data_IF_550734332001
#
_entry.id   IF_550734332001
#
_cell.length_a   1.000
_cell.length_b   1.000
_cell.length_c   1.000
_cell.angle_alpha   90.00
_cell.angle_beta   90.00
_cell.angle_gamma   90.00
#
_symmetry.space_group_name_H-M   'P 1'
#
loop_
_entity.id
_entity.type
_entity.pdbx_description
1 polymer ?
#
# COMPACT_ATOMS: atom_id res chain seq x y z
N UNK A 1 11.63 21.63 23.55
CA UNK A 1 11.27 20.42 23.06
C UNK A 1 10.48 19.59 23.68
N UNK A 2 9.30 19.79 22.71
CA UNK A 2 8.13 18.94 23.17
C UNK A 2 8.23 17.50 23.94
N UNK A 3 8.05 16.99 24.89
CA UNK A 3 8.38 15.26 25.04
C UNK A 3 7.81 14.46 24.04
N UNK A 4 8.12 14.47 22.96
CA UNK A 4 7.42 13.50 22.20
C UNK A 4 8.03 11.82 22.31
N UNK A 5 6.89 10.97 22.56
CA UNK A 5 6.94 9.22 22.78
C UNK A 5 7.89 8.90 22.20
N UNK A 6 8.83 8.19 22.37
CA UNK A 6 9.45 7.29 21.42
C UNK A 6 8.51 6.40 20.91
N UNK A 7 8.46 5.92 19.37
CA UNK A 7 7.98 4.70 18.75
C UNK A 7 8.11 3.17 19.36
N UNK A 8 7.52 2.34 19.43
CA UNK A 8 7.77 1.20 19.60
C UNK A 8 8.53 0.60 18.56
N UNK A 9 9.29 -0.43 18.85
CA UNK A 9 10.21 -1.08 17.51
C UNK A 9 9.39 -1.81 16.43
N UNK A 10 7.98 -2.55 17.15
CA UNK A 10 7.12 -3.46 16.87
C UNK A 10 6.01 -2.69 16.10
N UNK A 11 6.06 -1.35 15.81
CA UNK A 11 5.20 -0.08 15.10
C UNK A 11 4.92 -0.89 13.86
N UNK A 12 3.60 -1.96 13.77
CA UNK A 12 3.00 -1.98 12.01
C UNK A 12 1.59 -1.63 12.00
N UNK A 13 1.46 -0.84 11.34
CA UNK A 13 0.11 -0.54 11.17
C UNK A 13 -0.77 -0.84 9.56
N UNK A 14 -1.45 -2.10 9.88
CA UNK A 14 -1.88 -2.51 8.37
C UNK A 14 -2.83 -1.59 7.05
N UNK A 15 -2.45 -1.47 6.27
CA UNK A 15 -3.62 -0.60 5.56
C UNK A 15 -5.06 -1.07 5.31
N UNK A 16 -6.46 -0.07 5.56
CA UNK A 16 -7.34 -0.65 5.59
C UNK A 16 -7.85 -1.21 4.59
N UNK A 17 -8.59 -2.63 5.00
CA UNK A 17 -8.75 -3.78 3.98
C UNK A 17 -9.40 -3.14 2.55
N UNK A 18 -10.30 -1.71 2.68
CA UNK A 18 -10.92 -1.57 1.34
C UNK A 18 -10.05 -0.84 0.48
N UNK A 19 -8.76 -0.17 0.81
CA UNK A 19 -7.90 0.02 0.28
C UNK A 19 -7.16 -0.79 -0.54
N UNK A 20 -7.04 -1.67 0.11
CA UNK A 20 -6.75 -3.04 -0.03
C UNK A 20 -7.02 -3.92 -1.40
N UNK A 21 -8.36 -4.05 -1.06
CA UNK A 21 -9.24 -3.77 -2.39
C UNK A 21 -9.09 -3.52 -3.67
N UNK A 22 -9.31 -2.07 -3.13
CA UNK A 22 -9.22 -1.15 -4.07
C UNK A 22 -8.34 -1.27 -5.02
N UNK A 23 -6.95 -1.29 -4.15
CA UNK A 23 -5.39 -0.81 -5.14
C UNK A 23 -5.60 -2.13 -5.65
N UNK A 24 -5.50 -3.47 -4.81
CA UNK A 24 -5.75 -4.68 -5.85
C UNK A 24 -6.32 -4.88 -7.07
N UNK A 25 -7.44 -4.57 -6.76
CA UNK A 25 -8.26 -4.22 -8.26
C UNK A 25 -7.75 -3.35 -9.15
N UNK A 26 -7.12 -2.63 -9.30
CA UNK A 26 -7.00 -1.64 -9.93
C UNK A 26 -5.78 -1.91 -10.53
N UNK A 27 -4.88 -2.21 -9.85
CA UNK A 27 -3.20 -3.49 -10.49
C UNK A 27 -3.77 -4.44 -10.96
N UNK A 28 -4.95 -5.57 -10.90
CA UNK A 28 -5.02 -6.10 -11.67
C UNK A 28 -5.58 -5.74 -12.96
N UNK A 29 -6.41 -4.61 -12.95
CA UNK A 29 -6.84 -4.15 -14.56
C UNK A 29 -6.45 -3.59 -15.37
N UNK A 30 -5.20 -3.06 -14.62
CA UNK A 30 -3.84 -2.42 -15.11
C UNK A 30 -3.29 -3.56 -16.09
N UNK A 31 -2.48 -4.64 -15.16
CA UNK A 31 -1.45 -5.56 -15.65
C UNK A 31 -2.80 -6.63 -16.80
N UNK A 32 -4.34 -6.46 -16.45
CA UNK A 32 -4.67 -7.44 -17.65
C UNK A 32 -5.23 -6.19 -19.24
N UNK A 33 -5.13 -5.60 -18.59
CA UNK A 33 -5.10 -3.90 -20.09
C UNK A 33 -3.88 -4.35 -20.67
N UNK A 34 -2.85 -4.31 -19.88
CA UNK A 34 -1.76 -4.97 -20.47
C UNK A 34 -1.46 -6.21 -21.27
N UNK A 35 -1.47 -7.39 -21.09
CA UNK A 35 -1.24 -8.54 -20.76
C UNK A 35 -2.19 -9.29 -21.63
N UNK A 36 -3.31 -9.15 -21.09
CA UNK A 36 -4.70 -9.93 -21.63
C UNK A 36 -5.92 -9.00 -21.45
N UNK A 37 -6.49 -7.50 -22.26
CA UNK A 37 -7.30 -6.85 -22.55
C UNK A 37 -8.83 -7.32 -22.50
N UNK A 38 -8.68 -9.02 -23.01
CA UNK A 38 -9.66 -9.33 -23.18
C UNK A 38 -10.19 -10.40 -22.27
N UNK A 39 -9.19 -10.90 -21.25
CA UNK A 39 -9.43 -11.69 -20.43
C UNK A 39 -10.08 -11.02 -19.00
N UNK A 40 -10.42 -9.65 -19.19
CA UNK A 40 -11.16 -9.30 -17.79
C UNK A 40 -12.61 -9.68 -17.92
N UNK A 41 -13.42 -10.63 -16.95
CA UNK A 41 -14.26 -11.14 -16.96
C UNK A 41 -15.73 -9.93 -16.72
N UNK A 42 -16.32 -9.60 -17.85
CA UNK A 42 -17.89 -9.17 -17.96
C UNK A 42 -18.83 -8.92 -16.70
N UNK A 43 -18.74 -10.23 -16.32
CA UNK A 43 -19.75 -10.72 -15.26
C UNK A 43 -19.67 -10.18 -14.38
N UNK A 44 -18.38 -9.59 -14.15
CA UNK A 44 -17.56 -9.26 -12.33
C UNK A 44 -17.39 -8.04 -12.53
N UNK A 45 -17.07 -7.51 -14.20
CA UNK A 45 -16.57 -5.87 -14.07
C UNK A 45 -17.67 -5.10 -14.82
N UNK A 46 -18.47 -5.74 -15.67
CA UNK A 46 -19.26 -4.52 -16.59
C UNK A 46 -18.62 -4.41 -17.42
N UNK A 47 -19.51 -2.85 -17.57
CA UNK A 47 -18.45 -2.26 -18.47
C UNK A 47 -17.19 -1.25 -17.99
N UNK A 48 -16.79 -1.75 -17.04
CA UNK A 48 -15.38 -1.34 -17.10
C UNK A 48 -14.39 -2.96 -17.73
N UNK A 49 -14.89 -4.41 -17.83
CA UNK A 49 -13.93 -5.17 -18.61
C UNK A 49 -14.09 -4.56 -20.20
N UNK A 50 -14.86 -4.23 -20.67
CA UNK A 50 -15.01 -3.12 -21.95
C UNK A 50 -14.04 -2.18 -22.29
N UNK A 51 -14.35 -1.38 -21.09
CA UNK A 51 -13.08 -0.09 -21.02
C UNK A 51 -12.05 -0.64 -20.75
N UNK A 52 -11.38 -1.63 -19.93
CA UNK A 52 -10.24 -2.32 -20.01
C UNK A 52 -9.74 -2.67 -21.24
N UNK A 53 -10.68 -3.63 -22.20
CA UNK A 53 -10.52 -4.18 -23.53
C UNK A 53 -10.05 -2.98 -24.39
N UNK A 54 -10.91 -2.25 -24.59
CA UNK A 54 -10.90 -1.15 -25.72
C UNK A 54 -9.25 -0.38 -25.51
N UNK A 55 -9.17 0.02 -23.88
CA UNK A 55 -7.88 0.97 -23.81
C UNK A 55 -6.79 -0.07 -23.61
N UNK A 56 -6.63 -0.93 -23.29
CA UNK A 56 -5.38 -2.08 -23.43
C UNK A 56 -5.23 -2.50 -24.99
N UNK A 57 -6.11 -2.70 -26.01
CA UNK A 57 -5.92 -2.93 -27.18
C UNK A 57 -5.59 -1.59 -28.38
N UNK A 58 -5.81 -0.33 -27.60
CA UNK A 58 -5.89 0.78 -28.75
C UNK A 58 -4.35 1.33 -28.10
N UNK A 59 -4.02 1.09 -26.83
CA UNK A 59 -3.01 2.16 -26.23
C UNK A 59 -2.61 0.97 -25.13
N UNK A 60 -2.04 -0.36 -25.57
CA UNK A 60 -1.24 -1.02 -25.18
C UNK A 60 -0.14 -0.61 -24.41
N UNK A 61 0.59 0.18 -25.53
CA UNK A 61 2.21 0.34 -25.04
C UNK A 61 2.22 1.62 -24.07
N UNK A 62 1.20 2.76 -23.87
CA UNK A 62 0.72 3.20 -23.24
C UNK A 62 0.55 2.46 -21.77
N UNK A 63 -0.32 1.66 -21.88
CA UNK A 63 -0.77 0.29 -20.32
C UNK A 63 0.45 -0.30 -19.90
N UNK A 64 1.32 -1.03 -20.93
CA UNK A 64 2.73 -1.17 -20.37
C UNK A 64 3.86 -0.17 -19.80
N UNK A 65 3.76 0.92 -20.39
CA UNK A 65 4.81 1.97 -19.64
C UNK A 65 4.02 2.13 -18.10
N UNK A 66 2.52 2.68 -18.25
CA UNK A 66 2.17 2.64 -16.53
C UNK A 66 2.32 1.40 -15.89
N UNK A 67 2.17 0.24 -16.60
CA UNK A 67 2.46 -0.57 -15.19
C UNK A 67 3.67 -0.78 -15.32
N UNK A 68 4.67 -0.62 -15.81
CA UNK A 68 5.81 -1.03 -15.58
C UNK A 68 6.72 0.50 -14.84
N UNK A 69 6.07 1.54 -14.66
CA UNK A 69 5.96 2.62 -13.90
C UNK A 69 5.56 2.62 -12.96
N UNK A 70 4.36 2.10 -12.22
CA UNK A 70 3.70 1.61 -10.93
C UNK A 70 4.80 1.00 -10.61
N UNK A 71 5.35 -0.07 -11.37
CA UNK A 71 5.87 -1.44 -10.99
C UNK A 71 7.10 -0.83 -9.94
N UNK A 72 8.01 0.36 -10.81
CA UNK A 72 9.37 1.57 -10.35
C UNK A 72 8.74 1.70 -9.31
N UNK A 73 7.82 2.79 -9.51
CA UNK A 73 7.17 3.54 -8.33
C UNK A 73 7.30 2.95 -6.77
N UNK A 74 6.65 1.50 -6.79
CA UNK A 74 6.39 0.16 -5.66
C UNK A 74 7.18 0.52 -5.48
N UNK A 75 8.11 -0.51 -5.99
CA UNK A 75 9.49 -0.56 -5.75
C UNK A 75 10.57 0.26 -4.76
N UNK A 76 10.36 1.45 -5.52
CA UNK A 76 11.20 2.47 -4.71
C UNK A 76 10.97 2.98 -3.49
N UNK A 77 9.18 3.13 -3.45
CA UNK A 77 8.67 3.11 -2.03
C UNK A 77 8.78 1.71 -1.23
N UNK A 78 9.07 0.64 -1.41
CA UNK A 78 9.34 -0.36 -0.32
C UNK A 78 10.74 -0.14 0.05
N UNK A 79 11.77 0.54 -0.76
CA UNK A 79 13.45 0.95 -0.41
C UNK A 79 13.15 1.87 0.22
N UNK A 80 12.12 3.23 0.05
CA UNK A 80 12.20 4.31 1.25
C UNK A 80 11.21 3.90 2.61
N UNK A 81 10.53 2.55 2.55
CA UNK A 81 9.89 1.92 3.81
C UNK A 81 10.88 1.32 4.76
N UNK A 82 12.19 0.74 3.70
CA UNK A 82 13.55 0.03 4.88
C UNK A 82 13.69 1.28 5.37
N UNK A 83 14.43 2.48 4.21
CA UNK A 83 14.63 3.45 4.88
C UNK A 83 14.13 4.03 6.14
N UNK A 84 13.35 4.74 5.98
CA UNK A 84 12.29 4.89 7.37
C UNK A 84 12.15 3.96 8.65
N UNK A 85 12.07 2.25 8.40
CA UNK A 85 11.67 1.78 9.35
C UNK A 85 13.32 2.21 9.81
N UNK A 86 14.55 1.44 9.66
CA UNK A 86 15.85 2.07 9.94
C UNK A 86 15.84 2.88 10.67
N UNK A 87 15.52 4.49 9.87
CA UNK A 87 15.64 5.73 10.95
C UNK A 87 14.68 6.07 12.16
N UNK A 88 13.74 5.05 12.18
CA UNK A 88 12.80 4.32 13.57
C UNK A 88 13.57 3.69 13.88
N UNK A 89 14.40 2.87 13.73
CA UNK A 89 14.58 1.80 14.91
C UNK A 89 13.75 0.66 15.22
N UNK A 90 12.71 0.15 13.72
CA UNK A 90 12.22 -0.94 13.41
C UNK A 90 12.80 -1.81 13.95
N UNK A 91 12.22 -3.09 14.32
CA UNK A 91 12.80 -4.46 14.59
C UNK A 91 12.39 -5.18 12.72
N UNK A 92 13.70 -5.85 12.56
CA UNK A 92 14.00 -6.28 11.22
C UNK A 92 12.94 -7.65 10.43
N UNK A 93 11.72 -8.26 11.66
CA UNK A 93 10.90 -8.32 10.54
C UNK A 93 9.61 -7.47 10.42
N UNK A 94 9.14 -6.64 11.42
CA UNK A 94 8.53 -5.90 11.16
C UNK A 94 8.98 -5.05 9.96
N UNK A 95 10.19 -4.40 9.50
CA UNK A 95 10.78 -4.23 8.50
C UNK A 95 10.26 -4.84 7.37
N UNK A 96 10.62 -6.26 7.28
CA UNK A 96 10.34 -7.05 6.50
C UNK A 96 8.31 -6.95 6.05
N UNK A 97 7.41 -6.82 6.93
CA UNK A 97 6.53 -6.44 6.89
C UNK A 97 5.96 -5.30 6.10
N UNK A 98 6.46 -3.78 6.69
CA UNK A 98 6.63 -2.66 6.03
C UNK A 98 7.04 -2.65 4.48
N UNK A 99 8.11 -3.09 4.29
CA UNK A 99 8.49 -3.71 2.91
C UNK A 99 7.42 -4.54 1.82
N UNK A 100 7.45 -5.45 1.99
CA UNK A 100 6.02 -6.53 1.63
C UNK A 100 4.88 -5.30 1.57
N UNK A 101 4.37 -4.83 2.74
CA UNK A 101 2.83 -4.20 2.48
C UNK A 101 3.20 -2.88 1.56
N UNK A 102 4.21 -2.68 1.55
CA UNK A 102 4.44 -0.75 0.68
C UNK A 102 4.93 -1.25 -0.61
N UNK A 103 5.29 -2.00 -0.79
CA UNK A 103 5.61 -3.01 -2.45
C UNK A 103 4.13 -3.02 -3.23
N UNK A 104 3.04 -3.68 -2.67
CA UNK A 104 1.79 -4.06 -2.70
C UNK A 104 0.93 -2.53 -2.67
N UNK A 105 0.81 -1.73 -1.91
CA UNK A 105 -0.13 -0.53 -1.43
C UNK A 105 0.61 0.33 -1.27
N UNK A 106 1.57 0.46 -1.85
CA UNK A 106 2.97 2.16 -2.53
C UNK A 106 2.54 2.69 -1.29
N UNK A 107 2.32 4.26 -1.75
CA UNK A 107 2.35 5.46 -0.80
C UNK A 107 0.86 5.46 0.27
N UNK A 108 0.31 4.56 0.28
CA UNK A 108 -1.30 4.07 0.85
C UNK A 108 -0.41 3.57 2.79
N UNK A 109 0.45 2.95 2.36
CA UNK A 109 1.16 1.77 3.22
C UNK A 109 2.28 2.93 4.17
N UNK A 110 3.42 3.70 3.42
CA UNK A 110 4.68 4.09 3.32
C UNK A 110 4.33 5.56 3.99
N UNK A 111 2.92 6.20 4.17
CA UNK A 111 2.36 7.40 5.00
C UNK A 111 2.72 7.09 6.28
N UNK A 112 2.69 5.76 6.66
CA UNK A 112 2.53 5.51 8.11
C UNK A 112 3.79 5.68 8.57
N UNK A 113 4.50 5.27 8.06
CA UNK A 113 6.40 5.52 7.90
C UNK A 113 6.69 6.81 8.35
N UNK A 114 6.52 7.83 7.23
CA UNK A 114 6.63 9.26 6.80
C UNK A 114 5.51 9.82 8.60
N UNK A 115 4.58 9.48 9.03
CA UNK A 115 3.95 10.58 9.62
C UNK A 115 3.10 9.03 10.80
N UNK A 116 4.20 8.31 11.68
CA UNK A 116 3.57 7.50 12.55
C UNK A 116 2.56 8.35 13.54
N UNK A 117 1.70 7.80 13.48
CA UNK A 117 0.48 7.79 14.57
C UNK A 117 0.83 7.35 15.68
N UNK A 118 1.75 8.22 16.67
CA UNK A 118 2.30 7.55 17.99
C UNK A 118 1.06 7.76 19.02
N UNK A 119 1.05 6.24 19.56
CA UNK A 119 -0.26 5.75 20.72
C UNK A 119 -0.13 7.43 21.64
N UNK A 120 -1.26 8.11 21.65
CA UNK A 120 -1.28 8.34 23.34
C UNK A 120 -1.44 7.24 24.10
N UNK A 121 -1.46 7.12 25.36
CA UNK A 121 -1.41 6.58 26.42
C UNK A 121 -2.76 6.80 26.88
N UNK A 122 -3.69 6.08 26.22
CA UNK A 122 -5.30 6.07 26.52
C UNK A 122 -4.90 6.64 28.23
N UNK A 123 -4.96 8.09 29.05
CA UNK A 123 -4.72 8.54 29.79
C UNK A 123 -6.26 8.52 30.74
N UNK A 124 -6.37 7.62 31.77
CA UNK A 124 -7.64 7.89 32.60
C UNK A 124 -9.02 6.81 32.43
N UNK A 125 -8.96 5.71 33.38
CA UNK A 125 -9.99 5.13 34.19
C UNK A 125 -9.96 3.82 33.57
N UNK A 126 -9.68 3.30 34.50
CA UNK A 126 -10.31 3.41 36.25
C UNK A 126 -9.08 2.61 37.25
N UNK A 127 -8.83 3.57 38.18
CA UNK A 127 -8.04 2.89 39.54
C UNK A 127 -9.53 2.76 40.28
N UNK A 128 -9.53 1.72 41.30
CA UNK A 128 -10.66 1.47 42.20
C UNK A 128 -11.93 0.89 42.13
N UNK A 129 -11.94 -0.43 42.11
CA UNK A 129 -13.11 -0.99 42.89
C UNK A 129 -11.82 -2.40 43.82
N UNK A 130 -11.08 -2.20 44.92
CA UNK A 130 -11.80 -2.37 46.17
C UNK A 130 -13.23 -3.08 46.52
#
# INVERSE_FOLDING_TARGET
MGKYKKLSSSYFKFVNPLIIAMVGAAMYLMVMAWLDPKGVSPVFFGRVAEFISWVGTENNDLMKQLTLSTVAIHAFESILALYYCQKLKLDSGVTCCWMIQTLFMGIFSLRFLIWPQREEKSAGNSKKNK
#
